data_IF_578908313169
#
_entry.id   IF_578908313169
#
_cell.length_a   1.000
_cell.length_b   1.000
_cell.length_c   1.000
_cell.angle_alpha   90.00
_cell.angle_beta   90.00
_cell.angle_gamma   90.00
#
_symmetry.space_group_name_H-M   'P 1'
#
loop_
_entity.id
_entity.type
_entity.pdbx_description
1 polymer ?
#
# COMPACT_ATOMS: atom_id res chain seq x y z
N UNK A 1 -0.30 8.97 9.89
CA UNK A 1 -1.54 8.77 9.52
C UNK A 1 -1.80 7.14 9.21
N UNK A 2 -2.91 6.94 8.98
CA UNK A 2 -3.40 5.14 8.87
C UNK A 2 -3.78 4.67 7.20
N UNK A 3 -3.42 6.17 6.19
CA UNK A 3 -3.55 5.72 4.59
C UNK A 3 -2.24 6.11 4.17
N UNK A 4 -2.28 5.34 3.03
CA UNK A 4 -0.91 5.59 1.73
C UNK A 4 -1.84 6.66 0.57
N UNK A 5 -3.11 7.09 0.67
CA UNK A 5 -3.74 7.53 -0.16
C UNK A 5 -2.96 8.72 -0.93
N UNK A 6 -1.93 9.52 -0.30
CA UNK A 6 -0.98 10.63 -0.89
C UNK A 6 -0.33 10.29 -1.92
N UNK A 7 0.25 9.07 -2.20
CA UNK A 7 1.00 8.46 -3.52
C UNK A 7 -0.24 7.91 -4.57
N UNK A 8 0.31 8.39 -5.62
CA UNK A 8 0.10 8.58 -6.95
C UNK A 8 0.67 7.83 -7.80
N UNK A 9 0.45 6.58 -8.11
CA UNK A 9 1.47 5.58 -8.80
C UNK A 9 1.66 5.94 -10.36
N UNK A 10 0.52 6.87 -10.83
CA UNK A 10 0.35 6.77 -12.61
C UNK A 10 0.64 7.97 -12.75
N UNK A 11 0.79 9.03 -12.23
CA UNK A 11 0.84 10.88 -12.44
C UNK A 11 1.99 11.04 -12.95
N UNK A 12 1.93 12.06 -13.95
CA UNK A 12 3.21 12.90 -14.54
C UNK A 12 3.51 14.03 -13.93
N UNK A 13 4.21 15.02 -13.79
CA UNK A 13 4.75 16.13 -12.75
C UNK A 13 3.63 17.17 -13.24
N UNK A 14 3.46 17.39 -14.85
CA UNK A 14 2.38 17.93 -15.15
C UNK A 14 0.81 17.75 -14.58
N UNK A 15 0.28 16.40 -14.43
CA UNK A 15 -0.81 16.28 -13.99
C UNK A 15 -0.92 16.72 -12.26
N UNK A 16 0.38 16.29 -11.56
CA UNK A 16 0.52 16.72 -10.35
C UNK A 16 -0.03 17.96 -9.94
N UNK A 17 0.88 18.75 -10.73
CA UNK A 17 0.26 20.50 -10.40
C UNK A 17 -0.82 20.83 -11.14
N UNK A 18 -1.48 20.36 -11.93
CA UNK A 18 -2.74 20.51 -12.27
C UNK A 18 -3.75 19.80 -11.34
N UNK A 19 -3.62 19.06 -9.97
CA UNK A 19 -4.23 18.25 -9.34
C UNK A 19 -4.29 19.32 -7.97
N UNK A 20 -2.76 19.57 -7.69
CA UNK A 20 -2.45 19.78 -6.84
C UNK A 20 -3.39 22.08 -6.71
N UNK A 21 -3.27 22.39 -7.68
CA UNK A 21 -3.38 23.71 -7.87
C UNK A 21 -5.00 23.90 -8.05
N UNK A 22 -5.83 22.95 -8.29
CA UNK A 22 -7.54 22.98 -9.14
C UNK A 22 -7.75 22.21 -7.76
N UNK A 23 -7.11 21.37 -6.98
CA UNK A 23 -7.98 20.93 -6.38
C UNK A 23 -7.41 20.96 -4.55
N UNK A 24 -6.39 21.52 -4.59
CA UNK A 24 -5.53 21.62 -3.08
C UNK A 24 -5.85 23.19 -2.61
N UNK A 25 -4.84 23.11 -1.70
CA UNK A 25 -4.58 24.39 -0.95
C UNK A 25 -3.49 24.34 -0.68
N UNK A 26 -2.51 25.60 -0.35
CA UNK A 26 -1.23 25.69 0.26
C UNK A 26 -0.89 24.58 1.21
N UNK A 27 0.44 24.31 1.18
CA UNK A 27 0.39 23.01 2.30
C UNK A 27 0.06 21.56 1.77
N UNK A 28 -0.56 21.52 0.55
CA UNK A 28 -1.08 20.25 0.25
C UNK A 28 -0.51 19.68 -0.79
N UNK A 29 -0.09 18.57 -0.51
CA UNK A 29 0.94 17.76 -1.28
C UNK A 29 0.43 16.19 -1.77
N UNK A 30 1.39 15.31 -2.56
CA UNK A 30 1.08 14.08 -3.11
C UNK A 30 2.81 13.65 -3.08
N UNK A 31 2.75 12.36 -3.35
CA UNK A 31 4.15 11.71 -3.54
C UNK A 31 3.63 10.55 -4.84
N UNK A 32 4.94 10.45 -5.93
CA UNK A 32 4.78 10.26 -7.69
C UNK A 32 5.70 9.31 -7.43
N UNK A 33 5.97 8.03 -7.98
CA UNK A 33 7.24 7.95 -8.75
C UNK A 33 7.53 9.11 -9.85
N UNK A 34 8.81 8.96 -10.28
CA UNK A 34 10.04 10.04 -10.69
C UNK A 34 9.77 9.57 -12.29
N UNK A 35 9.40 10.36 -13.35
CA UNK A 35 9.63 9.85 -14.33
C UNK A 35 10.73 10.21 -15.42
N UNK A 36 11.34 10.97 -14.89
CA UNK A 36 13.31 11.69 -15.26
C UNK A 36 13.95 10.45 -14.73
N UNK A 37 13.81 10.33 -13.50
CA UNK A 37 14.33 8.74 -13.41
C UNK A 37 13.99 7.86 -12.57
N UNK A 38 13.56 6.46 -13.12
CA UNK A 38 13.15 5.80 -12.92
C UNK A 38 13.60 5.12 -11.60
N UNK A 39 13.05 4.25 -10.79
CA UNK A 39 13.17 3.85 -9.36
C UNK A 39 13.20 4.85 -8.18
N UNK A 40 13.12 6.41 -8.47
CA UNK A 40 12.66 7.15 -7.51
C UNK A 40 11.75 7.97 -7.69
N UNK A 41 11.51 8.21 -6.93
CA UNK A 41 10.31 9.54 -6.08
C UNK A 41 10.23 10.44 -6.36
N UNK A 42 9.09 11.98 -6.53
CA UNK A 42 9.14 12.76 -6.68
C UNK A 42 7.77 13.48 -5.42
N UNK A 43 8.23 14.05 -4.38
CA UNK A 43 7.43 15.03 -3.42
C UNK A 43 6.96 16.20 -3.98
N UNK A 44 6.02 16.82 -4.57
CA UNK A 44 5.37 17.33 -4.83
C UNK A 44 4.51 18.18 -4.03
N UNK A 45 4.29 19.40 -3.70
CA UNK A 45 3.83 20.18 -2.62
C UNK A 45 3.34 21.54 -3.04
N UNK A 46 2.27 22.41 -3.07
CA UNK A 46 1.45 22.99 -2.92
C UNK A 46 2.23 24.31 -1.95
N UNK A 47 2.78 25.24 -2.47
CA UNK A 47 3.26 26.56 -1.59
C UNK A 47 2.94 27.95 -2.77
N UNK A 48 2.20 28.98 -1.41
CA UNK A 48 2.21 30.26 -2.53
C UNK A 48 1.71 30.29 -3.65
N UNK A 49 0.86 29.56 -3.81
CA UNK A 49 -0.27 29.93 -4.90
C UNK A 49 0.92 28.97 -6.28
N UNK A 50 2.16 28.20 -6.11
CA UNK A 50 2.76 27.67 -6.97
C UNK A 50 3.20 26.21 -6.65
N UNK A 51 3.56 25.56 -7.30
CA UNK A 51 4.01 24.05 -6.88
C UNK A 51 5.25 23.80 -7.20
N UNK A 52 6.02 23.20 -6.24
CA UNK A 52 7.20 22.99 -5.91
C UNK A 52 7.75 20.86 -5.98
N UNK A 53 8.72 20.71 -6.61
CA UNK A 53 8.77 19.26 -6.68
C UNK A 53 9.97 19.06 -6.28
N UNK A 54 10.11 17.93 -5.53
CA UNK A 54 11.40 17.74 -4.51
C UNK A 54 11.38 16.04 -4.99
N UNK A 55 12.84 15.87 -5.50
CA UNK A 55 13.41 14.40 -5.93
C UNK A 55 13.66 13.60 -4.33
N UNK A 56 12.83 12.39 -4.17
CA UNK A 56 12.92 11.27 -3.52
C UNK A 56 14.22 10.99 -3.99
N UNK A 57 15.55 10.01 -3.47
CA UNK A 57 16.30 9.25 -4.32
C UNK A 57 15.96 7.44 -3.21
N UNK A 58 15.59 6.81 -3.99
CA UNK A 58 16.11 5.15 -3.51
C UNK A 58 17.11 4.86 -4.16
N UNK A 59 18.23 4.05 -3.17
CA UNK A 59 19.23 3.74 -3.11
C UNK A 59 19.21 2.57 -3.15
N UNK A 60 18.43 1.52 -2.70
CA UNK A 60 18.23 0.58 -2.50
C UNK A 60 17.56 -0.16 -1.07
N UNK A 61 18.76 1.16 0.03
CA UNK A 61 18.90 0.99 1.01
C UNK A 61 18.48 1.73 1.85
N UNK A 62 18.05 2.71 1.62
CA UNK A 62 17.01 3.85 2.32
C UNK A 62 16.16 5.04 1.23
N UNK A 63 15.50 5.52 1.74
CA UNK A 63 14.70 6.59 0.53
C UNK A 63 15.59 7.75 2.00
N UNK A 64 15.82 9.01 1.07
CA UNK A 64 16.76 10.40 0.98
C UNK A 64 16.42 11.26 -0.19
N UNK A 65 15.61 12.57 0.69
CA UNK A 65 15.12 13.68 0.38
C UNK A 65 17.00 14.63 0.08
N UNK A 66 17.44 14.00 -0.74
CA UNK A 66 18.05 15.21 -1.90
C UNK A 66 19.57 15.80 -0.76
N UNK A 67 19.74 15.17 0.18
CA UNK A 67 21.02 15.07 1.40
C UNK A 67 20.38 15.52 2.86
N UNK A 68 19.10 15.32 2.67
CA UNK A 68 18.51 15.42 3.96
C UNK A 68 18.40 14.35 4.97
N UNK A 69 17.58 14.09 5.59
CA UNK A 69 17.25 12.74 6.33
C UNK A 69 17.15 11.67 5.59
N UNK A 70 17.30 10.63 5.89
CA UNK A 70 16.99 9.09 5.90
C UNK A 70 16.54 8.47 6.11
N UNK A 71 15.43 7.54 5.80
CA UNK A 71 14.21 6.67 6.36
C UNK A 71 14.19 5.56 5.48
N UNK A 72 13.37 4.63 6.00
CA UNK A 72 13.11 2.88 5.67
C UNK A 72 12.19 3.26 5.14
N UNK A 73 10.95 3.68 4.47
CA UNK A 73 9.96 3.88 4.07
C UNK A 73 9.43 5.27 3.20
N UNK A 74 8.51 5.40 2.21
CA UNK A 74 7.96 6.68 2.12
C UNK A 74 7.18 7.32 3.11
N UNK A 75 6.12 6.08 3.73
CA UNK A 75 5.47 6.59 4.66
C UNK A 75 5.67 7.13 6.08
N UNK A 76 7.00 6.73 6.50
CA UNK A 76 7.94 7.62 7.61
C UNK A 76 8.83 8.50 7.29
N UNK A 77 8.49 8.82 6.05
CA UNK A 77 9.69 10.25 5.39
C UNK A 77 8.66 11.04 5.52
N UNK A 78 7.29 10.68 4.73
CA UNK A 78 6.17 12.18 5.15
C UNK A 78 5.61 11.83 6.10
N UNK A 79 5.13 11.00 6.76
CA UNK A 79 4.74 11.14 8.74
C UNK A 79 5.91 12.42 9.28
N UNK A 80 7.19 12.09 9.25
CA UNK A 80 8.50 12.72 10.00
C UNK A 80 8.50 14.04 9.54
N UNK A 81 7.97 14.26 8.33
CA UNK A 81 7.88 15.64 7.31
C UNK A 81 6.31 16.35 8.16
N UNK A 82 5.61 15.98 8.19
CA UNK A 82 4.45 16.47 8.44
C UNK A 82 4.21 16.90 9.93
N UNK A 83 4.67 16.07 11.40
CA UNK A 83 4.79 15.87 12.35
C UNK A 83 6.25 17.06 12.53
N UNK A 84 7.10 17.35 11.92
CA UNK A 84 8.35 18.06 12.26
C UNK A 84 8.35 19.12 11.57
N UNK A 85 7.37 20.40 11.31
CA UNK A 85 7.75 21.40 10.48
C UNK A 85 8.67 22.02 10.45
N UNK A 86 9.30 22.94 9.79
CA UNK A 86 10.33 23.43 9.50
C UNK A 86 11.78 22.81 9.09
N UNK A 87 11.69 21.63 8.94
CA UNK A 87 13.03 21.20 8.96
C UNK A 87 13.12 20.99 7.34
N UNK A 88 11.97 19.99 6.52
CA UNK A 88 12.29 20.64 4.74
C UNK A 88 12.29 21.67 4.75
N UNK A 89 13.19 21.84 3.93
CA UNK A 89 13.70 23.36 3.08
C UNK A 89 14.04 23.27 1.37
N UNK A 90 13.74 24.08 1.25
CA UNK A 90 14.56 24.65 -0.57
C UNK A 90 15.87 24.71 -0.07
N UNK A 91 16.59 24.29 -1.60
CA UNK A 91 18.04 25.22 -1.90
C UNK A 91 18.57 27.26 -0.84
N UNK A 92 17.08 27.47 -1.19
CA UNK A 92 17.14 29.30 -0.83
C UNK A 92 16.58 29.12 1.03
N UNK A 93 16.72 28.09 1.21
CA UNK A 93 16.13 27.98 3.14
C UNK A 93 14.96 27.94 2.70
N UNK A 94 14.31 28.41 2.22
CA UNK A 94 12.93 28.52 2.61
C UNK A 94 12.25 26.77 2.92
N UNK A 95 11.22 27.42 4.15
CA UNK A 95 10.77 26.10 4.99
C UNK A 95 9.30 25.62 3.63
N UNK A 96 9.39 24.32 3.33
CA UNK A 96 8.52 23.67 2.82
C UNK A 96 7.13 22.91 3.60
N UNK A 97 5.84 23.08 4.25
CA UNK A 97 4.73 22.44 4.86
C UNK A 97 4.44 21.36 4.32
N UNK A 98 4.52 20.08 4.98
CA UNK A 98 3.24 18.80 4.33
C UNK A 98 2.25 19.48 5.47
N UNK A 99 0.96 19.46 4.83
CA UNK A 99 -0.44 19.81 5.64
C UNK A 99 -1.06 19.14 5.32
N UNK A 100 -1.65 18.83 3.87
CA UNK A 100 -2.80 17.90 3.49
C UNK A 100 -2.43 17.29 2.42
N UNK A 101 -2.24 15.75 2.72
CA UNK A 101 -2.12 14.82 1.60
C UNK A 101 -3.01 15.05 1.19
N UNK A 102 -2.86 15.11 -0.62
CA UNK A 102 -3.96 14.96 -1.78
C UNK A 102 -4.06 13.76 -2.19
N UNK A 103 -5.45 13.03 -1.66
CA UNK A 103 -5.67 12.01 -1.82
C UNK A 103 -5.64 11.07 -3.52
N UNK A 104 -5.46 10.11 -3.95
CA UNK A 104 -5.24 9.60 -4.78
C UNK A 104 -6.29 8.72 -5.34
N UNK A 105 -7.06 8.97 -6.26
CA UNK A 105 -8.49 8.35 -6.41
C UNK A 105 -8.36 6.82 -7.53
N UNK A 106 -7.15 6.79 -8.02
CA UNK A 106 -6.61 5.57 -8.87
C UNK A 106 -6.51 4.72 -8.02
N UNK A 107 -7.72 3.72 -8.33
CA UNK A 107 -7.64 1.98 -7.65
C UNK A 107 -6.91 1.11 -8.02
N UNK A 108 -5.54 1.65 -9.10
CA UNK A 108 -4.95 0.68 -9.65
C UNK A 108 -3.74 0.05 -8.68
N UNK A 109 -3.52 0.52 -7.76
CA UNK A 109 -2.61 0.21 -6.39
C UNK A 109 -3.54 -0.79 -5.35
N UNK A 110 -4.72 -0.41 -5.65
CA UNK A 110 -5.76 -1.72 -3.97
C UNK A 110 -5.92 -2.97 -5.05
N UNK A 111 -5.49 -3.91 -3.60
CA UNK A 111 -5.31 -5.40 -4.16
C UNK A 111 -6.51 -5.82 -4.72
N UNK A 112 -7.50 -5.45 -4.72
CA UNK A 112 -9.06 -5.89 -5.19
C UNK A 112 -9.44 -5.38 -6.50
N UNK A 113 -8.31 -4.45 -6.80
CA UNK A 113 -9.11 -3.99 -8.66
C UNK A 113 -7.58 -5.04 -9.55
N UNK A 114 -8.26 -5.64 -10.36
CA UNK A 114 -7.79 -6.00 -11.44
C UNK A 114 -8.09 -5.71 -12.99
N UNK A 115 -8.19 -4.51 -13.05
CA UNK A 115 -8.61 -3.39 -14.61
C UNK A 115 -9.21 -4.40 -15.34
N UNK A 116 -8.66 -4.81 -16.55
CA UNK A 116 -9.43 -5.41 -17.59
C UNK A 116 -9.31 -7.04 -17.36
N UNK A 117 -10.29 -7.32 -16.60
CA UNK A 117 -10.91 -8.69 -16.53
C UNK A 117 -12.30 -8.88 -16.91
N UNK A 118 -12.75 -10.05 -17.48
CA UNK A 118 -14.20 -10.43 -18.02
C UNK A 118 -14.72 -11.00 -16.70
N UNK A 119 -16.15 -10.95 -16.99
CA UNK A 119 -16.86 -11.89 -16.31
C UNK A 119 -16.29 -13.04 -15.78
N UNK A 120 -16.55 -13.84 -17.01
CA UNK A 120 -16.26 -15.31 -16.39
C UNK A 120 -14.68 -15.81 -15.89
N UNK A 121 -13.69 -14.69 -16.24
CA UNK A 121 -12.12 -14.77 -15.80
C UNK A 121 -12.35 -14.47 -14.31
N UNK A 122 -13.42 -13.56 -13.91
CA UNK A 122 -13.66 -13.15 -12.45
C UNK A 122 -14.24 -14.14 -11.62
N UNK A 123 -15.34 -15.23 -12.56
CA UNK A 123 -15.83 -15.95 -11.74
C UNK A 123 -15.13 -17.02 -11.18
N UNK A 124 -14.60 -17.46 -12.53
CA UNK A 124 -12.92 -18.54 -12.46
C UNK A 124 -12.00 -18.39 -10.74
N UNK A 125 -11.51 -17.10 -11.12
CA UNK A 125 -10.50 -17.06 -10.35
C UNK A 125 -11.01 -16.58 -9.00
N UNK A 126 -12.07 -16.40 -8.18
CA UNK A 126 -13.10 -16.57 -7.19
C UNK A 126 -13.55 -17.79 -6.65
N UNK A 127 -13.53 -18.34 -7.78
CA UNK A 127 -13.96 -20.00 -7.92
C UNK A 127 -13.01 -20.69 -7.18
N UNK A 128 -11.80 -20.54 -8.10
CA UNK A 128 -10.41 -21.73 -7.53
C UNK A 128 -9.81 -20.97 -6.51
N UNK A 129 -10.01 -19.89 -6.17
CA UNK A 129 -8.72 -18.84 -5.32
C UNK A 129 -9.10 -18.18 -4.03
N UNK A 130 -10.64 -17.97 -4.23
CA UNK A 130 -11.42 -17.15 -3.39
C UNK A 130 -12.11 -18.31 -2.35
N UNK A 131 -12.69 -17.08 -1.37
CA UNK A 131 -13.57 -18.19 -0.13
C UNK A 131 -14.78 -17.41 0.04
N UNK A 132 -15.78 -17.38 0.81
CA UNK A 132 -16.93 -17.39 1.54
C UNK A 132 -16.37 -15.53 1.58
N UNK A 133 -17.17 -14.34 1.09
CA UNK A 133 -16.86 -13.10 1.15
C UNK A 133 -15.71 -12.49 -0.05
N UNK A 134 -15.32 -13.39 -0.32
CA UNK A 134 -13.58 -12.38 -1.04
C UNK A 134 -14.36 -12.25 -2.74
N UNK A 135 -13.44 -11.07 -2.53
CA UNK A 135 -14.44 -9.46 -4.21
C UNK A 135 -12.70 -9.40 -5.01
N UNK A 136 -13.57 -8.80 -5.76
CA UNK A 136 -12.44 -7.97 -6.62
C UNK A 136 -13.56 -7.07 -7.44
N UNK A 137 -12.96 -5.78 -7.90
CA UNK A 137 -13.60 -5.03 -8.91
C UNK A 137 -12.75 -4.83 -9.99
N UNK A 138 -13.39 -5.03 -11.02
CA UNK A 138 -12.90 -4.76 -12.64
C UNK A 138 -13.69 -3.87 -13.42
N UNK A 139 -13.05 -3.78 -14.53
CA UNK A 139 -13.74 -2.98 -15.71
C UNK A 139 -14.73 -3.56 -16.50
N UNK A 140 -15.95 -2.40 -16.71
CA UNK A 140 -16.90 -3.36 -17.04
C UNK A 140 -17.04 -3.28 -18.73
N UNK A 141 -16.88 -4.70 -19.29
CA UNK A 141 -16.92 -4.61 -20.77
C UNK A 141 -17.93 -4.72 -21.74
N UNK A 142 -19.13 -4.43 -20.77
CA UNK A 142 -20.38 -4.12 -21.20
C UNK A 142 -20.64 -2.62 -21.35
N UNK A 143 -20.74 -1.44 -20.58
CA UNK A 143 -20.45 0.05 -20.57
C UNK A 143 -19.02 0.52 -19.98
N UNK A 144 -18.36 0.51 -21.09
CA UNK A 144 -17.40 1.42 -21.16
C UNK A 144 -17.00 2.86 -19.99
N UNK A 145 -16.37 2.98 -19.11
CA UNK A 145 -16.24 3.71 -17.90
C UNK A 145 -16.95 3.06 -16.56
N UNK A 146 -17.29 1.91 -16.92
CA UNK A 146 -17.97 1.76 -16.03
C UNK A 146 -17.17 0.48 -15.32
N UNK A 147 -17.60 -0.02 -14.19
CA UNK A 147 -17.07 -0.97 -13.22
C UNK A 147 -17.83 -2.35 -12.64
N UNK A 148 -17.14 -3.14 -12.50
CA UNK A 148 -18.40 -4.26 -11.71
C UNK A 148 -17.17 -4.76 -10.60
N UNK A 149 -18.25 -4.99 -9.36
CA UNK A 149 -17.88 -5.76 -7.77
C UNK A 149 -18.39 -6.96 -8.22
N UNK A 150 -16.98 -8.00 -8.35
CA UNK A 150 -17.58 -9.31 -8.01
C UNK A 150 -17.81 -10.23 -6.76
N UNK A 151 -17.89 -10.75 -6.43
CA UNK A 151 -18.24 -10.84 -5.02
C UNK A 151 -18.71 -12.36 -5.00
N UNK A 152 -17.90 -13.25 -4.40
CA UNK A 152 -18.23 -14.82 -3.88
C UNK A 152 -18.87 -14.86 -2.42
N UNK A 153 -20.17 -15.58 -2.65
CA UNK A 153 -20.92 -15.82 -1.26
C UNK A 153 -21.10 -17.10 -1.64
N UNK A 154 -21.78 -17.77 -0.37
CA UNK A 154 -21.99 -19.10 0.49
C UNK A 154 -20.41 -19.66 0.39
N UNK A 155 -20.80 -21.01 1.57
CA UNK A 155 -19.82 -21.61 2.37
C UNK A 155 -19.81 -22.92 1.84
N UNK A 156 -18.25 -23.49 1.56
CA UNK A 156 -17.92 -24.57 1.11
C UNK A 156 -17.82 -25.40 1.65
N UNK A 157 -18.45 -25.64 3.16
CA UNK A 157 -19.18 -26.85 4.06
C UNK A 157 -19.97 -26.90 4.37
N UNK A 158 -21.72 -26.33 3.75
CA UNK A 158 -22.57 -26.86 3.86
C UNK A 158 -22.90 -28.07 2.88
N UNK A 159 -23.33 -28.85 3.74
CA UNK A 159 -23.28 -30.37 3.10
C UNK A 159 -25.03 -30.53 2.62
N UNK A 160 -25.73 -29.25 2.54
CA UNK A 160 -26.78 -29.32 2.16
C UNK A 160 -26.98 -28.42 0.64
N UNK A 161 -27.82 -29.37 0.13
CA UNK A 161 -28.14 -28.97 -1.74
C UNK A 161 -28.48 -27.52 -2.18
N UNK A 162 -28.51 -27.00 -0.99
CA UNK A 162 -29.16 -25.52 -1.26
C UNK A 162 -28.66 -24.11 -1.08
N UNK A 163 -26.56 -24.52 -0.76
CA UNK A 163 -26.48 -23.90 -0.39
C UNK A 163 -24.68 -23.38 -1.61
N UNK A 164 -24.92 -23.31 -2.98
CA UNK A 164 -24.00 -23.77 -3.42
C UNK A 164 -23.06 -22.17 -3.80
N UNK A 165 -22.20 -22.39 -3.63
CA UNK A 165 -21.07 -20.91 -3.89
C UNK A 165 -21.14 -20.30 -5.30
N UNK A 166 -21.85 -19.23 -4.85
CA UNK A 166 -22.03 -18.62 -6.23
C UNK A 166 -21.48 -16.71 -6.33
N UNK A 167 -20.48 -16.95 -7.74
CA UNK A 167 -20.13 -14.98 -8.12
C UNK A 167 -21.30 -14.27 -8.15
N UNK A 168 -21.41 -13.09 -7.76
CA UNK A 168 -22.21 -11.90 -7.68
C UNK A 168 -21.48 -10.94 -7.71
N UNK A 169 -22.30 -10.23 -9.02
CA UNK A 169 -21.53 -9.32 -9.90
C UNK A 169 -22.19 -8.43 -9.98
N UNK A 170 -22.20 -7.12 -9.18
CA UNK A 170 -23.07 -5.50 -8.89
C UNK A 170 -22.15 -5.03 -10.07
N UNK A 171 -23.21 -4.02 -10.55
CA UNK A 171 -22.65 -2.88 -11.48
C UNK A 171 -22.17 -1.77 -10.64
N UNK A 172 -20.81 -1.04 -11.21
CA UNK A 172 -20.54 0.27 -10.64
C UNK A 172 -20.71 1.11 -11.51
N UNK A 173 -21.65 2.35 -11.77
CA UNK A 173 -21.78 3.26 -12.88
C UNK A 173 -20.62 4.51 -11.76
N UNK A 174 -19.77 5.19 -13.25
CA UNK A 174 -19.11 6.24 -12.67
C UNK A 174 -19.97 7.14 -14.07
N UNK A 175 -20.28 8.23 -12.93
CA UNK A 175 -21.12 9.68 -13.67
C UNK A 175 -20.73 10.95 -12.94
N UNK A 176 -19.79 11.81 -14.13
CA UNK A 176 -19.92 12.83 -13.75
C UNK A 176 -18.53 12.70 -12.34
N UNK A 177 -17.67 11.50 -12.64
CA UNK A 177 -16.05 11.03 -11.91
C UNK A 177 -16.80 10.83 -10.19
N UNK A 178 -17.89 10.80 -10.15
CA UNK A 178 -18.16 9.53 -9.06
C UNK A 178 -18.87 8.44 -9.16
N UNK A 179 -19.08 7.49 -7.98
CA UNK A 179 -18.94 6.09 -8.30
C UNK A 179 -20.16 5.86 -7.17
N UNK A 180 -21.08 4.60 -8.24
CA UNK A 180 -22.34 4.47 -7.34
C UNK A 180 -22.48 2.99 -7.85
N UNK A 181 -23.28 2.04 -7.15
CA UNK A 181 -24.02 0.88 -7.19
C UNK A 181 -25.31 0.45 -8.02
N UNK A 182 -25.98 1.92 -8.52
CA UNK A 182 -27.33 1.54 -9.08
C UNK A 182 -28.22 2.80 -7.82
N UNK A 183 -28.10 2.66 -7.14
CA UNK A 183 -28.50 4.25 -6.34
C UNK A 183 -28.40 4.47 -4.46
N UNK A 184 -28.28 5.21 -4.17
CA UNK A 184 -28.18 5.39 -2.67
C UNK A 184 -26.69 6.69 -2.44
N UNK A 185 -25.74 6.37 -1.75
CA UNK A 185 -24.52 7.37 -1.81
C UNK A 185 -23.58 7.32 -3.08
N UNK A 186 -23.43 8.43 -3.96
CA UNK A 186 -22.15 8.60 -4.31
C UNK A 186 -20.68 8.84 -3.92
N UNK A 187 -20.01 7.93 -4.57
CA UNK A 187 -18.87 8.46 -3.92
C UNK A 187 -17.80 8.75 -4.67
N UNK A 188 -16.75 9.43 -4.15
CA UNK A 188 -15.61 10.64 -5.21
C UNK A 188 -14.75 9.32 -5.47
N UNK A 189 -14.10 8.43 -4.93
CA UNK A 189 -13.57 6.75 -5.68
C UNK A 189 -13.84 5.77 -5.24
N UNK A 190 -13.71 4.74 -6.03
CA UNK A 190 -14.11 3.29 -6.05
C UNK A 190 -13.88 2.56 -4.59
N UNK A 191 -12.53 3.32 -3.74
CA UNK A 191 -11.78 3.08 -2.91
C UNK A 191 -13.06 3.06 -1.49
N UNK A 192 -13.02 4.50 -1.56
CA UNK A 192 -14.44 5.01 -0.70
C UNK A 192 -15.84 4.21 -0.92
N UNK A 193 -16.04 3.60 -1.96
CA UNK A 193 -17.48 3.27 -2.41
C UNK A 193 -17.34 1.50 -1.48
N UNK A 194 -15.77 0.60 -1.69
CA UNK A 194 -15.67 0.08 -1.35
C UNK A 194 -15.15 -0.35 0.18
N UNK A 195 -14.57 0.36 0.20
CA UNK A 195 -14.20 0.94 2.16
C UNK A 195 -15.84 1.09 2.85
N UNK A 196 -17.13 1.28 2.04
CA UNK A 196 -17.99 2.19 2.81
C UNK A 196 -19.01 0.33 2.66
N UNK A 197 -18.94 -0.19 1.89
CA UNK A 197 -19.54 -1.32 1.59
C UNK A 197 -18.90 -2.75 2.27
N UNK A 198 -17.80 -2.66 2.45
CA UNK A 198 -17.19 -3.48 3.35
C UNK A 198 -17.76 -3.38 4.79
N UNK A 199 -17.84 -1.95 5.47
CA UNK A 199 -19.14 -1.40 6.76
C UNK A 199 -20.48 -1.43 6.18
N UNK A 200 -21.02 -1.53 5.56
CA UNK A 200 -22.27 -1.58 5.44
C UNK A 200 -22.22 -2.42 4.06
N UNK A 201 -22.48 -3.91 4.17
CA UNK A 201 -22.83 -5.08 3.25
C UNK A 201 -24.13 -4.91 2.34
N UNK A 202 -24.14 -5.16 1.56
CA UNK A 202 -25.46 -4.51 0.46
C UNK A 202 -25.94 -6.03 0.75
N UNK A 203 -27.38 -5.88 0.33
CA UNK A 203 -28.07 -6.90 0.57
C UNK A 203 -29.08 -7.65 -0.89
N UNK A 204 -28.93 -8.51 -1.44
CA UNK A 204 -29.73 -8.84 -2.69
C UNK A 204 -31.30 -8.66 -2.23
N UNK A 205 -31.75 -8.66 -3.48
CA UNK A 205 -33.61 -9.02 -3.37
C UNK A 205 -33.95 -10.26 -2.88
N UNK A 206 -32.89 -11.35 -3.06
CA UNK A 206 -33.29 -12.70 -2.09
C UNK A 206 -32.69 -12.97 -0.76
N UNK A 207 -32.35 -11.78 -0.16
CA UNK A 207 -32.05 -11.95 1.41
C UNK A 207 -30.30 -12.04 1.60
N UNK A 208 -29.47 -12.31 0.05
CA UNK A 208 -28.61 -12.84 0.27
C UNK A 208 -27.61 -11.76 0.78
N UNK A 209 -26.84 -11.52 1.35
CA UNK A 209 -25.69 -10.69 2.17
C UNK A 209 -24.79 -10.39 1.35
N UNK A 210 -24.07 -9.59 0.71
CA UNK A 210 -22.69 -9.30 -0.30
C UNK A 210 -21.43 -8.38 0.79
N UNK A 211 -20.98 -9.74 1.65
CA UNK A 211 -20.21 -9.38 2.58
C UNK A 211 -18.39 -9.29 2.10
N UNK A 212 -18.25 -8.16 1.80
CA UNK A 212 -16.90 -7.75 1.29
C UNK A 212 -15.92 -8.12 2.48
N UNK A 213 -15.32 -9.27 2.90
CA UNK A 213 -14.47 -10.08 3.89
C UNK A 213 -13.01 -10.06 3.58
N UNK A 214 -12.27 -9.80 2.27
CA UNK A 214 -11.36 -9.92 1.66
C UNK A 214 -11.12 -9.75 0.16
N UNK A 215 -10.24 -8.69 -0.25
CA UNK A 215 -9.55 -8.84 -1.39
C UNK A 215 -9.72 -10.56 -2.12
N UNK A 216 -9.23 -11.06 -2.93
CA UNK A 216 -8.85 -12.00 -4.11
C UNK A 216 -7.72 -11.88 -3.89
N UNK A 217 -7.02 -13.00 -3.52
CA UNK A 217 -5.34 -13.78 -3.31
C UNK A 217 -5.36 -13.77 -4.60
N UNK A 218 -4.31 -12.83 -5.37
CA UNK A 218 -3.65 -13.07 -6.78
C UNK A 218 -1.92 -12.97 -6.38
N UNK A 219 -1.50 -13.13 -5.26
CA UNK A 219 0.43 -13.52 -5.53
C UNK A 219 0.82 -14.58 -4.53
N UNK A 220 -0.57 -15.58 -4.15
CA UNK A 220 -0.17 -16.84 -4.08
C UNK A 220 -0.40 -17.52 -5.42
N UNK A 221 0.82 -18.84 -5.57
CA UNK A 221 1.01 -19.51 -6.53
C UNK A 221 1.92 -20.70 -5.89
N UNK A 222 1.72 -21.81 -6.79
CA UNK A 222 2.22 -23.03 -6.25
C UNK A 222 3.63 -22.72 -7.16
N UNK A 223 4.82 -23.39 -6.07
CA UNK A 223 6.35 -23.34 -6.64
C UNK A 223 6.88 -23.51 -7.55
N UNK A 224 5.92 -24.69 -8.25
CA UNK A 224 6.24 -25.34 -9.48
C UNK A 224 6.02 -24.49 -10.40
N UNK A 225 5.03 -23.60 -10.55
CA UNK A 225 4.42 -22.23 -11.00
C UNK A 225 5.39 -21.08 -11.33
N UNK A 226 6.52 -20.99 -10.62
CA UNK A 226 7.04 -19.72 -10.01
C UNK A 226 7.58 -19.20 -11.49
N UNK A 227 8.42 -20.29 -12.50
CA UNK A 227 8.47 -19.43 -13.84
C UNK A 227 7.51 -18.88 -14.98
N UNK A 228 6.23 -19.64 -14.40
CA UNK A 228 5.52 -19.00 -15.11
C UNK A 228 4.66 -17.09 -15.05
N UNK A 229 4.82 -17.24 -14.07
CA UNK A 229 4.44 -16.51 -13.19
C UNK A 229 5.59 -14.63 -13.23
N UNK A 230 6.93 -15.01 -13.43
CA UNK A 230 8.05 -14.22 -13.72
C UNK A 230 7.75 -14.06 -14.92
N UNK A 231 7.85 -14.98 -15.90
CA UNK A 231 7.24 -14.47 -17.30
C UNK A 231 5.41 -13.64 -17.76
N UNK A 232 5.20 -14.14 -16.59
CA UNK A 232 3.60 -12.97 -16.67
C UNK A 232 3.88 -11.88 -16.16
N UNK A 233 4.76 -11.71 -15.18
CA UNK A 233 4.84 -10.40 -14.16
C UNK A 233 5.68 -9.58 -15.43
N UNK A 234 6.63 -10.00 -16.37
CA UNK A 234 7.50 -9.56 -17.12
C UNK A 234 6.65 -8.93 -18.46
N UNK A 235 5.71 -9.43 -18.44
CA UNK A 235 5.18 -8.79 -19.65
C UNK A 235 4.99 -7.48 -20.16
N UNK A 236 5.29 -6.98 -21.11
CA UNK A 236 4.96 -5.80 -21.24
C UNK A 236 3.72 -4.98 -21.18
N UNK A 237 3.02 -4.34 -20.57
CA UNK A 237 2.08 -3.43 -20.35
C UNK A 237 1.44 -2.98 -22.18
N UNK A 238 0.05 -3.10 -22.73
CA UNK A 238 -0.41 -2.65 -23.85
C UNK A 238 -0.16 -1.58 -23.86
N UNK A 239 0.19 -0.41 -22.96
CA UNK A 239 0.14 0.67 -22.87
C UNK A 239 1.48 1.33 -22.67
N UNK A 240 1.98 2.92 -23.51
CA UNK A 240 2.93 3.56 -23.67
C UNK A 240 3.99 3.53 -22.69
N UNK A 241 3.65 3.15 -21.35
CA UNK A 241 4.66 2.80 -20.37
C UNK A 241 4.94 2.12 -19.63
N UNK A 242 6.26 1.91 -20.67
CA UNK A 242 7.17 0.41 -20.48
C UNK A 242 7.23 0.15 -18.80
N UNK A 243 7.54 0.95 -18.00
CA UNK A 243 8.21 1.38 -16.77
C UNK A 243 7.29 0.63 -15.58
N UNK A 244 5.70 0.65 -15.98
CA UNK A 244 4.60 -0.39 -15.41
C UNK A 244 4.41 -1.66 -15.53
N UNK A 245 5.42 -2.31 -15.31
CA UNK A 245 5.24 -4.18 -15.34
C UNK A 245 4.65 -4.69 -14.20
N UNK A 246 4.12 -6.05 -14.70
CA UNK A 246 3.52 -6.29 -13.07
C UNK A 246 4.05 -6.61 -12.09
N UNK A 247 5.71 -6.76 -11.98
CA UNK A 247 6.41 -6.97 -11.14
C UNK A 247 6.01 -5.11 -10.30
N UNK A 248 6.11 -4.46 -10.78
CA UNK A 248 5.92 -3.30 -10.29
C UNK A 248 4.34 -2.55 -9.86
N UNK A 249 3.87 -3.33 -10.03
CA UNK A 249 2.08 -3.17 -9.73
C UNK A 249 1.92 -3.51 -8.44
N UNK A 250 2.50 -4.82 -8.45
CA UNK A 250 2.82 -6.14 -7.23
C UNK A 250 3.55 -5.54 -5.95
N UNK A 251 4.27 -4.67 -6.46
CA UNK A 251 5.10 -4.20 -5.40
C UNK A 251 4.82 -3.03 -4.91
N UNK A 252 4.29 -1.83 -5.67
CA UNK A 252 3.92 -1.28 -5.39
C UNK A 252 2.05 -0.88 -4.06
N UNK A 253 1.21 -2.43 -4.99
CA UNK A 253 0.36 -2.85 -4.16
C UNK A 253 0.86 -3.64 -2.61
N UNK A 254 1.86 -3.70 -2.45
CA UNK A 254 2.52 -4.48 -1.06
C UNK A 254 2.78 -3.23 -0.25
N UNK A 255 3.61 -2.05 -1.14
CA UNK A 255 3.84 -0.67 -0.70
C UNK A 255 2.70 0.42 0.10
N UNK A 256 1.71 0.15 -0.26
CA UNK A 256 0.36 0.56 0.04
C UNK A 256 -0.16 0.09 1.39
N UNK A 257 0.63 -0.52 1.70
CA UNK A 257 -0.10 -1.54 3.14
C UNK A 257 1.23 -1.03 4.45
N UNK A 258 2.31 -0.48 4.10
CA UNK A 258 3.17 -0.29 5.01
C UNK A 258 2.48 1.01 5.90
N UNK A 259 1.85 1.88 5.74
CA UNK A 259 0.99 2.39 6.87
C UNK A 259 0.10 1.57 7.70
N UNK A 260 -0.21 0.36 7.38
CA UNK A 260 -0.78 -0.41 8.13
C UNK A 260 0.64 -1.10 9.36
N UNK A 261 1.72 -0.72 9.24
CA UNK A 261 3.06 -1.45 9.85
C UNK A 261 3.79 -0.13 10.76
N UNK A 262 3.24 0.91 10.84
CA UNK A 262 3.55 1.91 11.58
C UNK A 262 3.63 1.83 13.29
N UNK A 263 4.52 0.65 13.38
CA UNK A 263 4.89 0.78 14.44
C UNK A 263 5.73 1.29 15.67
N UNK A 264 5.61 1.23 16.88
CA UNK A 264 6.36 2.30 18.13
C UNK A 264 7.99 1.87 17.61
N UNK A 265 8.72 2.87 17.42
CA UNK A 265 9.98 2.69 17.72
C UNK A 265 10.91 3.20 18.39
N UNK A 266 10.34 3.72 19.52
CA UNK A 266 10.70 4.86 20.91
C UNK A 266 11.87 4.51 21.55
N UNK A 267 12.15 3.03 21.99
CA UNK A 267 13.41 2.85 22.46
C UNK A 267 15.26 3.10 21.64
N UNK A 268 14.45 3.30 20.40
CA UNK A 268 15.51 3.88 19.19
C UNK A 268 15.45 5.15 18.96
N UNK A 269 14.63 5.89 19.51
CA UNK A 269 14.31 7.27 19.64
C UNK A 269 15.40 8.25 20.90
N UNK A 270 15.28 7.42 21.72
CA UNK A 270 15.88 8.01 23.04
C UNK A 270 17.42 8.94 22.93
N UNK A 271 18.02 9.86 23.69
CA UNK A 271 18.18 10.86 23.64
C UNK A 271 20.27 9.61 23.61
N UNK A 272 20.20 8.76 24.76
CA UNK A 272 21.24 7.78 24.93
C UNK A 272 21.58 6.79 23.76
N UNK A 273 20.25 6.53 22.98
CA UNK A 273 20.38 5.56 21.27
C UNK A 273 20.85 5.76 20.16
N UNK A 274 20.46 7.57 20.44
CA UNK A 274 20.84 8.10 19.05
C UNK A 274 22.09 7.66 18.25
N UNK A 275 23.25 7.65 18.85
CA UNK A 275 24.41 7.29 18.57
C UNK A 275 24.71 6.38 17.82
N UNK A 276 23.50 5.19 18.40
CA UNK A 276 24.03 3.82 18.34
C UNK A 276 23.36 3.31 16.77
N UNK A 277 22.54 4.41 16.19
CA UNK A 277 21.87 4.05 14.95
C UNK A 277 22.89 4.74 13.79
N UNK A 278 22.98 3.93 12.65
CA UNK A 278 23.93 3.82 11.32
C UNK A 278 23.00 5.19 10.76
N UNK A 279 21.62 5.07 10.61
CA UNK A 279 20.95 6.02 10.10
C UNK A 279 19.79 6.30 11.41
N UNK A 280 19.67 7.87 11.54
CA UNK A 280 19.29 8.88 12.84
C UNK A 280 17.55 7.95 12.62
N UNK A 281 16.66 7.95 11.05
CA UNK A 281 15.25 7.55 11.36
C UNK A 281 15.22 6.01 10.81
N UNK A 282 16.54 5.05 10.69
CA UNK A 282 15.93 3.97 10.83
C UNK A 282 16.33 3.06 11.91
N UNK A 283 15.22 2.79 12.53
CA UNK A 283 15.24 2.07 14.14
C UNK A 283 14.17 0.76 13.94
N UNK A 284 14.83 0.34 14.95
CA UNK A 284 13.86 -1.00 15.58
C UNK A 284 12.69 -1.21 15.96
N UNK A 285 11.43 -1.77 15.65
CA UNK A 285 10.34 -1.57 16.36
C UNK A 285 10.61 -2.42 17.42
N UNK A 286 9.78 -1.48 18.38
CA UNK A 286 10.32 -2.17 19.69
C UNK A 286 9.60 -3.47 20.28
N UNK A 287 8.68 -3.92 19.80
CA UNK A 287 7.85 -5.11 19.94
C UNK A 287 8.42 -6.18 19.34
N UNK A 288 9.59 -6.21 18.86
CA UNK A 288 10.85 -7.21 17.69
C UNK A 288 11.80 -7.12 18.20
N UNK A 289 12.10 -5.65 18.77
CA UNK A 289 13.39 -5.87 18.78
C UNK A 289 14.83 -6.43 19.75
N UNK A 290 16.22 -6.79 19.40
CA UNK A 290 16.94 -7.10 20.58
C UNK A 290 17.02 -6.83 21.84
N UNK A 291 16.49 -7.15 22.61
CA UNK A 291 17.05 -6.73 24.45
C UNK A 291 18.31 -7.26 24.53
N UNK A 292 19.29 -6.16 25.11
CA UNK A 292 20.26 -6.64 25.64
C UNK A 292 20.82 -6.86 27.07
N UNK A 293 21.25 -8.55 27.36
CA UNK A 293 20.83 -8.48 28.79
C UNK A 293 22.28 -8.45 29.32
N UNK A 294 22.86 -8.43 30.84
CA UNK A 294 23.74 -8.17 31.71
C UNK A 294 25.43 -7.14 31.12
N UNK A 295 24.49 -5.63 30.23
CA UNK A 295 25.42 -4.69 30.64
C UNK A 295 25.53 -4.18 32.12
N UNK A 296 26.28 -3.24 31.28
CA UNK A 296 27.15 -2.34 32.64
C UNK A 296 26.12 -1.62 33.45
N UNK A 297 26.40 -2.00 34.67
CA UNK A 297 25.22 -1.17 35.40
C UNK A 297 25.53 0.25 35.63
N UNK A 298 26.42 1.21 35.22
CA UNK A 298 27.15 2.09 35.25
C UNK A 298 26.41 2.86 34.12
N UNK A 299 26.26 1.99 33.01
CA UNK A 299 25.37 2.97 32.01
C UNK A 299 23.78 2.89 31.81
N UNK A 300 23.80 4.18 31.71
CA UNK A 300 21.99 4.48 32.13
C UNK A 300 20.86 3.51 30.89
N UNK A 301 21.64 3.13 29.76
CA UNK A 301 20.61 2.40 28.99
C UNK A 301 21.75 1.62 28.13
N UNK A 302 21.88 0.28 28.31
CA UNK A 302 22.67 -0.77 28.08
C UNK A 302 22.23 -1.72 27.20
N UNK A 303 20.68 -1.83 27.12
CA UNK A 303 19.77 -3.04 26.54
C UNK A 303 20.10 -2.78 25.27
N UNK A 304 19.81 -1.72 24.24
CA UNK A 304 19.98 -1.54 23.07
C UNK A 304 21.03 -1.50 22.21
N UNK A 305 20.60 -2.17 21.12
CA UNK A 305 21.10 -2.31 19.60
C UNK A 305 19.93 -1.98 18.79
N UNK A 306 20.50 -1.78 17.37
CA UNK A 306 19.30 -1.74 16.32
C UNK A 306 19.13 -2.90 15.58
N UNK A 307 18.87 -3.81 16.31
CA UNK A 307 18.35 -5.37 15.46
C UNK A 307 17.15 -5.63 15.93
N UNK A 308 16.24 -6.60 14.92
CA UNK A 308 14.98 -7.41 15.35
C UNK A 308 15.00 -8.34 14.90
N UNK A 309 14.27 -9.53 15.92
CA UNK A 309 14.00 -11.06 15.55
C UNK A 309 13.24 -11.09 14.52
N UNK A 310 13.31 -11.85 14.00
CA UNK A 310 12.35 -12.15 12.24
C UNK A 310 12.37 -13.63 12.94
N UNK A 311 10.86 -13.69 12.65
CA UNK A 311 9.99 -15.20 13.17
C UNK A 311 9.38 -15.60 11.53
N UNK A 312 9.61 -16.34 10.94
CA UNK A 312 8.71 -17.07 10.03
C UNK A 312 7.00 -17.63 10.15
N UNK A 313 6.36 -16.81 9.97
CA UNK A 313 4.60 -17.05 10.40
C UNK A 313 4.53 -18.80 9.96
N UNK A 314 4.88 -18.81 8.42
CA UNK A 314 4.64 -19.83 7.93
C UNK A 314 4.75 -21.42 7.62
N UNK A 315 3.99 -22.17 9.23
CA UNK A 315 3.66 -23.27 8.82
C UNK A 315 3.08 -24.15 9.97
N UNK A 316 1.97 -23.32 10.95
CA UNK A 316 1.48 -23.78 11.90
C UNK A 316 0.45 -24.96 11.20
N UNK A 317 0.45 -25.70 10.29
CA UNK A 317 -0.55 -26.82 9.54
C UNK A 317 0.16 -28.06 9.54
N UNK A 318 1.95 -27.85 9.24
CA UNK A 318 2.80 -29.15 9.07
C UNK A 318 3.42 -29.68 10.31
N UNK A 319 2.78 -30.73 11.18
CA UNK A 319 3.79 -31.10 12.43
C UNK A 319 5.27 -31.93 12.01
N UNK A 320 5.89 -30.67 11.45
CA UNK A 320 7.23 -30.72 11.21
C UNK A 320 8.39 -30.77 12.70
N UNK A 321 8.62 -31.55 13.30
CA UNK A 321 9.60 -31.47 14.56
C UNK A 321 10.40 -30.28 14.41
N UNK A 322 11.51 -30.25 13.57
CA UNK A 322 12.19 -29.29 12.96
C UNK A 322 12.68 -28.18 13.77
N UNK A 323 14.13 -27.38 14.57
CA UNK A 323 14.39 -26.46 14.70
C UNK A 323 13.93 -25.25 14.15
N UNK A 324 13.05 -24.13 13.97
CA UNK A 324 12.53 -23.01 13.08
C UNK A 324 13.88 -22.18 13.12
N UNK A 325 14.26 -22.21 11.98
CA UNK A 325 15.58 -20.83 11.99
C UNK A 325 14.86 -19.47 12.24
N UNK A 326 15.38 -18.95 12.67
CA UNK A 326 15.28 -17.83 13.92
C UNK A 326 15.92 -16.41 13.29
N UNK A 327 15.80 -15.64 12.54
CA UNK A 327 17.18 -14.62 12.19
C UNK A 327 16.97 -13.57 12.78
N UNK A 328 18.30 -12.66 12.86
CA UNK A 328 18.33 -11.21 13.49
C UNK A 328 18.63 -10.20 12.36
N UNK A 329 18.12 -9.21 12.37
CA UNK A 329 18.14 -8.57 11.03
C UNK A 329 19.08 -7.19 11.88
N UNK A 330 19.83 -6.84 11.30
CA UNK A 330 20.98 -6.21 12.68
C UNK A 330 21.13 -4.51 10.99
N UNK A 331 21.45 -3.62 11.62
CA UNK A 331 22.23 -2.55 11.01
C UNK A 331 23.96 -2.87 10.63
N UNK A 332 24.28 -3.17 9.88
CA UNK A 332 26.01 -2.83 9.73
C UNK A 332 26.77 -2.05 10.92
N UNK A 333 27.44 -2.84 11.73
CA UNK A 333 28.14 -1.93 13.16
C UNK A 333 29.05 -0.47 12.59
N UNK A 334 28.74 0.14 13.84
CA UNK A 334 29.41 1.42 13.67
C UNK A 334 30.83 1.87 13.69
#
# INVERSE_FOLDING_TARGET
MTSRRWFHPNITGVEAENLLLTRGVDGSFLARPSKSNPGDFTLSVRRNGAVTHIKIQNTGDYYDLYGGEKFATLAELVQYYMEHHGQLKEKNGDVIELKYPLNCADPTSERWFHGHLSGKEAEKLLTEKGKHGSFLVRESQSHPGDFVLSVRTGDDKAESNDGKSKVTHVMIRCQDLKYDVGGGEKFDSLTDLVEHYKKNPMVETLGTVLQLKQPLNTTRINAAEIESRVKELSKPAETADKFKQGFWEEFETLQQQECKLLYSRKEGQRQENKNKNRYKNILPFDHTRVELHDGDPNEQVSDYINANIIMPEFETKCNNPKPKKRYIATQGCL
#
